data_IF_308654803735
#
_entry.id   IF_308654803735
#
_cell.length_a   1.000
_cell.length_b   1.000
_cell.length_c   1.000
_cell.angle_alpha   90.00
_cell.angle_beta   90.00
_cell.angle_gamma   90.00
#
_symmetry.space_group_name_H-M   'P 1'
#
loop_
_entity.id
_entity.type
_entity.pdbx_description
1 polymer ?
#
# COMPACT_ATOMS: atom_id res chain seq x y z
N UNK A 1 10.05 -39.29 -16.68
CA UNK A 1 10.98 -39.18 -15.33
C UNK A 1 10.69 -37.74 -14.53
N UNK A 2 9.57 -37.85 -14.14
CA UNK A 2 8.93 -36.60 -13.67
C UNK A 2 9.90 -35.81 -11.78
N UNK A 3 10.72 -34.94 -12.36
CA UNK A 3 11.22 -34.40 -11.30
C UNK A 3 10.54 -34.06 -10.05
N UNK A 4 11.47 -34.95 -9.20
CA UNK A 4 10.60 -35.17 -7.56
C UNK A 4 10.75 -33.33 -6.74
N UNK A 5 11.51 -32.20 -7.51
CA UNK A 5 11.11 -30.97 -7.03
C UNK A 5 10.07 -30.40 -7.46
N UNK A 6 9.81 -30.50 -8.71
CA UNK A 6 8.82 -30.09 -9.20
C UNK A 6 7.39 -30.73 -8.51
N UNK A 7 7.71 -31.83 -8.23
CA UNK A 7 6.18 -32.48 -7.55
C UNK A 7 5.82 -31.98 -6.27
N UNK A 8 7.00 -31.80 -5.38
CA UNK A 8 7.48 -31.50 -3.99
C UNK A 8 6.58 -30.23 -3.67
N UNK A 9 6.83 -29.21 -4.56
CA UNK A 9 5.82 -27.72 -4.61
C UNK A 9 4.28 -27.85 -4.70
N UNK A 10 3.97 -28.59 -5.21
CA UNK A 10 2.65 -29.38 -5.68
C UNK A 10 1.66 -30.03 -4.79
N UNK A 11 2.49 -31.17 -3.85
CA UNK A 11 1.67 -32.01 -3.23
C UNK A 11 2.07 -31.37 -1.68
N UNK A 12 3.29 -30.69 -1.11
CA UNK A 12 3.24 -30.41 -0.02
C UNK A 12 2.39 -28.75 -0.11
N UNK A 13 1.36 -28.84 0.26
CA UNK A 13 0.21 -27.97 0.64
C UNK A 13 0.74 -27.21 1.94
N UNK A 14 1.82 -25.94 1.74
CA UNK A 14 1.92 -25.53 2.53
C UNK A 14 1.28 -24.68 3.20
N UNK A 15 0.58 -24.84 4.66
CA UNK A 15 -0.65 -24.75 5.31
C UNK A 15 -0.40 -23.53 5.99
N UNK A 16 1.03 -22.87 6.19
CA UNK A 16 1.22 -22.27 6.36
C UNK A 16 1.06 -20.58 5.57
N UNK A 17 1.26 -20.84 4.58
CA UNK A 17 0.88 -19.67 3.17
C UNK A 17 0.19 -19.06 3.19
N UNK A 18 -1.43 -19.88 3.14
CA UNK A 18 -2.74 -19.33 3.22
C UNK A 18 -3.05 -18.83 4.75
N UNK A 19 -2.86 -19.41 5.78
CA UNK A 19 -2.34 -18.75 7.05
C UNK A 19 -1.75 -17.66 6.95
N UNK A 20 -0.38 -17.31 6.86
CA UNK A 20 -0.09 -15.99 6.90
C UNK A 20 -0.56 -14.92 6.24
N UNK A 21 -1.32 -15.77 4.63
CA UNK A 21 -2.22 -14.31 3.73
C UNK A 21 -3.34 -14.06 4.73
N UNK A 22 -4.09 -15.35 5.49
CA UNK A 22 -5.30 -14.84 5.85
C UNK A 22 -5.18 -13.70 6.96
N UNK A 23 -3.97 -14.04 8.02
CA UNK A 23 -3.65 -12.70 8.92
C UNK A 23 -3.28 -11.01 8.35
N UNK A 24 -2.32 -11.31 7.18
CA UNK A 24 -2.33 -10.11 6.34
C UNK A 24 -3.08 -9.70 6.35
N UNK A 25 -4.46 -10.21 5.19
CA UNK A 25 -5.50 -9.83 5.02
C UNK A 25 -6.51 -9.36 6.11
N UNK A 26 -6.19 -9.80 7.15
CA UNK A 26 -7.25 -9.36 8.42
C UNK A 26 -6.74 -7.95 9.14
N UNK A 27 -5.44 -8.09 9.11
CA UNK A 27 -4.75 -6.77 9.26
C UNK A 27 -5.20 -5.90 8.38
N UNK A 28 -4.98 -6.05 6.98
CA UNK A 28 -5.10 -4.92 6.14
C UNK A 28 -6.72 -4.64 5.98
N UNK A 29 -7.62 -5.69 6.07
CA UNK A 29 -9.06 -5.58 6.47
C UNK A 29 -9.39 -4.34 7.79
N UNK A 30 -8.51 -4.75 9.05
CA UNK A 30 -8.54 -3.83 10.49
C UNK A 30 -8.58 -2.48 10.04
N UNK A 31 -7.22 -2.08 9.66
CA UNK A 31 -6.48 -0.84 8.83
C UNK A 31 -8.00 0.11 7.71
N UNK A 32 -8.67 -1.05 7.23
CA UNK A 32 -9.07 0.16 6.22
C UNK A 32 -10.72 0.44 7.29
N UNK A 33 -11.49 -0.67 7.71
CA UNK A 33 -12.22 -0.65 8.91
C UNK A 33 -11.79 0.76 9.68
N UNK A 34 -10.65 0.93 10.39
CA UNK A 34 -10.39 1.90 11.00
C UNK A 34 -10.16 3.02 10.57
N UNK A 35 -9.71 3.39 9.44
CA UNK A 35 -9.66 4.43 8.35
C UNK A 35 -11.01 4.85 7.88
N UNK A 36 -11.87 3.99 7.56
CA UNK A 36 -13.73 4.09 7.15
C UNK A 36 -13.93 4.82 8.33
N UNK A 37 -14.25 4.20 9.36
CA UNK A 37 -15.13 4.62 10.47
C UNK A 37 -15.03 4.79 11.80
N UNK A 38 -13.18 5.23 12.09
CA UNK A 38 -12.76 6.02 13.17
C UNK A 38 -12.94 7.05 13.02
N UNK A 39 -13.39 8.16 14.30
CA UNK A 39 -13.63 9.72 14.07
C UNK A 39 -12.38 10.29 13.35
N UNK A 40 -11.95 10.84 12.69
CA UNK A 40 -11.28 11.53 12.11
C UNK A 40 -10.60 12.68 12.88
N UNK A 41 -10.93 13.18 13.61
CA UNK A 41 -10.71 14.54 14.91
C UNK A 41 -11.69 15.18 14.60
N UNK A 42 -12.99 15.08 14.58
CA UNK A 42 -13.88 16.33 14.16
C UNK A 42 -14.13 17.26 16.03
N UNK A 43 -13.81 18.47 15.65
CA UNK A 43 -13.93 19.34 16.58
C UNK A 43 -15.47 19.74 16.76
N UNK A 44 -15.64 19.99 18.00
CA UNK A 44 -17.53 19.98 17.91
C UNK A 44 -17.64 21.72 17.85
N UNK A 45 -18.65 21.67 17.12
CA UNK A 45 -19.70 23.28 16.91
C UNK A 45 -19.69 24.17 18.49
N UNK A 46 -18.84 25.22 18.44
CA UNK A 46 -19.52 26.20 19.59
C UNK A 46 -20.49 26.28 19.89
N UNK A 47 -20.53 26.26 21.43
CA UNK A 47 -21.95 26.62 22.15
C UNK A 47 -22.83 27.59 21.83
N UNK A 48 -24.05 27.24 21.97
CA UNK A 48 -24.76 29.01 21.30
C UNK A 48 -24.48 30.41 22.61
N UNK A 49 -23.99 29.80 23.69
CA UNK A 49 -23.43 30.63 25.15
C UNK A 49 -22.47 31.21 24.55
N UNK A 50 -21.56 30.17 24.13
CA UNK A 50 -20.31 31.08 23.68
C UNK A 50 -20.29 31.86 22.52
N UNK A 51 -21.49 31.70 21.65
CA UNK A 51 -21.39 32.40 20.44
C UNK A 51 -22.09 34.09 20.74
N UNK A 52 -22.61 33.85 22.00
CA UNK A 52 -23.32 35.41 22.29
C UNK A 52 -22.25 36.49 22.67
N UNK A 53 -21.13 36.64 23.09
CA UNK A 53 -20.20 37.25 23.48
C UNK A 53 -19.69 38.06 21.85
N UNK A 54 -19.74 37.59 20.67
CA UNK A 54 -19.10 38.03 19.81
C UNK A 54 -19.66 38.70 18.22
N UNK A 55 -20.55 38.74 19.48
CA UNK A 55 -22.29 39.10 18.34
C UNK A 55 -22.25 40.33 17.44
N UNK A 56 -21.06 40.89 16.94
CA UNK A 56 -21.27 42.01 16.16
C UNK A 56 -19.81 42.52 14.72
N UNK A 57 -18.93 41.37 15.63
CA UNK A 57 -17.53 41.90 14.23
C UNK A 57 -16.49 41.01 14.58
N UNK A 58 -16.90 39.37 15.40
CA UNK A 58 -15.85 38.40 15.48
C UNK A 58 -14.62 39.00 13.86
N UNK A 59 -13.14 39.07 14.61
CA UNK A 59 -12.49 39.44 13.01
C UNK A 59 -12.01 38.22 12.39
N UNK A 60 -12.38 38.11 11.13
CA UNK A 60 -12.35 37.09 10.19
C UNK A 60 -11.56 36.05 10.37
N UNK A 61 -9.68 36.93 10.98
CA UNK A 61 -8.74 36.51 11.34
C UNK A 61 -8.22 36.72 13.18
N UNK A 62 -7.79 35.44 13.79
CA UNK A 62 -7.16 35.67 15.24
C UNK A 62 -5.89 35.38 14.94
N UNK A 63 -4.99 36.09 15.57
CA UNK A 63 -3.47 35.52 15.48
C UNK A 63 -3.06 35.17 16.77
N UNK A 64 -1.81 33.92 16.54
CA UNK A 64 -1.45 32.95 17.84
C UNK A 64 -0.13 33.07 17.87
N UNK A 65 0.27 33.47 18.22
CA UNK A 65 1.69 32.69 18.67
C UNK A 65 2.03 31.34 19.07
N UNK A 66 3.06 30.69 18.06
CA UNK A 66 3.46 29.12 18.20
C UNK A 66 4.89 29.32 18.15
N UNK A 67 6.18 28.76 19.12
CA UNK A 67 7.26 28.95 18.96
C UNK A 67 7.76 30.30 18.27
N UNK A 68 7.51 31.52 18.33
CA UNK A 68 7.82 32.69 18.44
C UNK A 68 7.45 32.98 16.80
N UNK A 69 6.37 31.90 16.28
CA UNK A 69 5.70 32.65 14.94
C UNK A 69 4.12 32.79 14.97
N UNK A 70 3.88 34.12 14.05
CA UNK A 70 2.53 34.02 14.45
C UNK A 70 2.09 33.51 13.70
N UNK A 71 0.86 32.69 13.67
CA UNK A 71 -0.21 31.68 12.97
C UNK A 71 -1.44 32.34 13.32
N UNK A 72 -2.28 32.80 11.89
CA UNK A 72 -3.15 33.44 11.57
C UNK A 72 -4.44 32.11 11.65
N UNK A 73 -5.10 32.37 12.79
CA UNK A 73 -6.82 31.33 12.66
C UNK A 73 -7.64 31.79 12.12
N UNK A 74 -8.35 31.41 11.28
CA UNK A 74 -9.64 31.54 10.72
C UNK A 74 -10.79 31.10 11.03
N UNK A 75 -11.98 32.22 11.29
CA UNK A 75 -13.29 31.74 11.47
C UNK A 75 -13.79 31.04 10.84
N UNK A 76 -14.83 29.59 10.92
CA UNK A 76 -15.55 28.80 10.40
C UNK A 76 -17.27 29.44 10.55
N UNK A 77 -17.46 29.72 9.36
CA UNK A 77 -18.62 30.34 9.58
C UNK A 77 -20.15 29.10 9.95
N UNK A 78 -19.21 27.99 9.35
CA UNK A 78 -20.86 26.61 9.39
C UNK A 78 -20.47 25.67 10.74
N UNK A 79 -19.69 26.38 11.51
CA UNK A 79 -19.05 25.30 12.76
C UNK A 79 -19.03 26.84 14.17
N UNK A 80 -18.79 27.95 13.50
CA UNK A 80 -18.91 28.99 14.85
C UNK A 80 -17.40 29.03 15.77
N UNK A 81 -16.76 28.61 15.13
CA UNK A 81 -15.38 28.86 16.27
C UNK A 81 -13.70 29.42 15.12
N UNK A 82 -13.22 29.67 15.94
CA UNK A 82 -11.91 30.13 15.04
C UNK A 82 -10.76 28.59 14.76
N UNK A 83 -11.14 28.14 13.81
CA UNK A 83 -10.24 26.71 13.40
C UNK A 83 -9.07 26.75 14.36
N UNK A 84 -8.56 26.28 14.99
CA UNK A 84 -6.98 25.90 14.72
C UNK A 84 -6.17 25.50 14.40
N UNK A 85 -4.94 25.60 14.94
CA UNK A 85 -3.60 25.45 13.61
C UNK A 85 -4.01 24.35 12.85
N UNK A 86 -3.54 23.93 11.83
CA UNK A 86 -4.18 22.91 11.15
C UNK A 86 -5.40 22.17 10.70
N UNK A 87 -6.92 22.84 11.47
CA UNK A 87 -7.60 22.31 11.51
C UNK A 87 -8.21 23.28 10.32
N UNK A 88 -8.83 22.20 9.41
CA UNK A 88 -9.71 22.66 8.41
C UNK A 88 -11.45 22.32 7.98
N UNK A 89 -11.87 23.15 7.59
CA UNK A 89 -13.57 22.14 7.13
C UNK A 89 -13.58 21.38 5.99
N UNK A 90 -14.03 20.12 6.11
CA UNK A 90 -15.22 19.76 5.34
C UNK A 90 -15.84 19.89 4.70
N UNK A 91 -16.55 20.16 3.42
CA UNK A 91 -17.19 20.85 2.53
C UNK A 91 -18.45 19.54 2.84
N UNK A 92 -17.25 18.55 2.61
CA UNK A 92 -18.32 16.97 2.09
C UNK A 92 -18.73 16.59 3.33
N UNK A 93 -17.79 16.41 4.31
CA UNK A 93 -18.46 15.83 5.82
C UNK A 93 -19.26 16.79 6.46
N UNK A 94 -19.19 18.49 6.34
CA UNK A 94 -19.53 19.68 6.71
C UNK A 94 -19.60 19.22 8.38
N UNK A 95 -18.11 19.41 8.82
CA UNK A 95 -17.59 19.20 10.20
C UNK A 95 -16.06 19.74 9.99
N UNK A 96 -15.46 20.33 10.98
CA UNK A 96 -14.08 20.88 10.83
C UNK A 96 -13.50 19.82 12.03
N UNK A 97 -12.18 19.53 11.05
CA UNK A 97 -11.52 18.37 11.15
C UNK A 97 -9.95 18.50 11.97
N UNK A 98 -9.39 18.36 13.51
CA UNK A 98 -8.51 18.45 13.58
C UNK A 98 -7.39 17.94 12.72
N UNK A 99 -6.41 18.52 12.45
CA UNK A 99 -4.89 18.40 11.56
C UNK A 99 -5.39 17.33 10.21
N UNK A 100 -6.58 18.37 9.17
CA UNK A 100 -7.17 18.31 8.35
C UNK A 100 -5.84 17.69 7.13
N UNK A 101 -6.02 16.35 6.29
CA UNK A 101 -5.14 16.28 5.73
C UNK A 101 -6.17 16.27 4.37
N UNK A 102 -7.11 15.62 4.08
CA UNK A 102 -8.10 15.32 2.80
C UNK A 102 -9.76 14.69 3.36
N UNK A 103 -10.51 14.74 2.62
CA UNK A 103 -11.76 14.30 2.64
C UNK A 103 -11.58 13.08 1.08
N UNK A 104 -11.30 11.49 1.68
CA UNK A 104 -11.10 10.76 0.58
C UNK A 104 -12.35 9.93 0.40
N UNK A 105 -12.43 9.83 -0.83
CA UNK A 105 -13.54 9.43 -1.39
C UNK A 105 -13.47 7.49 -1.08
N UNK A 106 -12.69 7.20 -1.21
CA UNK A 106 -12.32 5.60 -1.29
C UNK A 106 -12.34 5.11 0.41
N UNK A 107 -12.28 5.94 1.44
CA UNK A 107 -12.61 5.07 2.74
C UNK A 107 -14.23 6.04 3.15
N UNK A 108 -14.77 7.23 2.27
CA UNK A 108 -15.99 7.80 2.53
C UNK A 108 -15.98 8.10 3.77
N UNK A 109 -14.58 9.18 4.28
CA UNK A 109 -14.36 9.38 5.27
C UNK A 109 -13.39 10.49 5.26
N UNK A 110 -13.57 11.78 6.35
CA UNK A 110 -11.98 12.53 6.41
C UNK A 110 -10.48 11.63 6.77
N UNK A 111 -9.65 11.82 6.10
CA UNK A 111 -8.44 11.55 6.92
C UNK A 111 -7.74 13.10 7.99
N UNK A 112 -7.59 12.47 8.84
CA UNK A 112 -7.27 13.67 10.36
C UNK A 112 -6.41 13.24 11.25
N UNK A 113 -6.33 13.93 12.48
CA UNK A 113 -5.24 13.62 13.15
C UNK A 113 -5.57 12.26 13.84
N UNK A 114 -6.58 11.95 13.82
CA UNK A 114 -7.48 10.36 14.57
C UNK A 114 -6.55 8.97 13.39
N UNK A 115 -7.19 9.23 12.34
CA UNK A 115 -7.57 8.09 11.63
C UNK A 115 -6.45 7.99 10.64
N UNK A 116 -5.33 8.85 10.40
CA UNK A 116 -4.19 9.34 9.28
C UNK A 116 -3.31 7.62 9.88
N UNK A 117 -2.94 7.70 10.52
CA UNK A 117 -1.99 6.10 10.61
C UNK A 117 -2.15 4.92 10.32
N UNK A 118 -4.04 4.78 10.17
CA UNK A 118 -4.36 3.37 10.05
C UNK A 118 -4.58 3.70 8.07
N UNK A 119 -4.61 4.81 7.74
CA UNK A 119 -4.89 5.47 6.13
C UNK A 119 -3.57 4.74 6.00
N UNK A 120 -2.26 5.39 6.47
CA UNK A 120 -1.00 5.53 5.84
C UNK A 120 -0.62 4.13 5.98
N UNK A 121 -0.78 3.20 6.83
CA UNK A 121 -0.21 1.89 6.82
C UNK A 121 -1.04 1.11 5.80
N UNK A 122 -2.43 0.79 5.56
CA UNK A 122 -3.18 0.69 4.67
C UNK A 122 -2.61 0.74 3.07
N UNK A 123 -2.64 1.85 2.96
CA UNK A 123 -1.65 2.30 1.27
C UNK A 123 -0.72 1.88 1.29
N UNK A 124 0.38 1.40 2.34
CA UNK A 124 1.35 1.23 2.26
C UNK A 124 1.39 -0.29 1.83
N UNK A 125 0.67 -1.49 3.06
CA UNK A 125 0.62 -2.63 3.04
C UNK A 125 -0.33 -2.85 1.38
N UNK A 126 -1.01 -1.88 0.84
CA UNK A 126 -2.00 -2.01 -0.58
C UNK A 126 -0.64 -2.15 -1.44
N UNK A 127 0.08 -1.10 -1.25
CA UNK A 127 1.13 -1.06 -2.73
C UNK A 127 2.26 -2.20 -2.43
N UNK A 128 2.63 -3.08 -1.52
CA UNK A 128 3.33 -4.56 -0.96
C UNK A 128 2.60 -5.57 -1.48
N UNK A 129 1.57 -5.33 -1.31
CA UNK A 129 0.53 -6.70 -1.71
C UNK A 129 0.60 -7.03 -3.58
N UNK A 130 0.38 -5.58 -4.02
CA UNK A 130 0.25 -5.12 -5.58
C UNK A 130 1.97 -5.93 -6.26
N UNK A 131 2.81 -5.39 -5.71
CA UNK A 131 4.34 -5.72 -5.80
C UNK A 131 4.44 -7.50 -5.85
N UNK A 132 3.98 -7.62 -4.64
CA UNK A 132 4.21 -8.73 -4.28
C UNK A 132 3.97 -9.89 -5.86
N UNK A 133 2.96 -10.07 -6.08
CA UNK A 133 2.05 -10.80 -6.84
C UNK A 133 2.67 -10.73 -8.05
N UNK A 134 3.11 -9.64 -8.66
CA UNK A 134 3.82 -9.87 -10.17
C UNK A 134 5.50 -10.26 -9.74
N UNK A 135 6.20 -9.98 -8.46
CA UNK A 135 7.04 -10.59 -8.05
C UNK A 135 7.66 -12.39 -7.86
N UNK A 136 6.07 -12.73 -7.40
CA UNK A 136 6.57 -14.20 -7.21
C UNK A 136 6.09 -14.91 -8.48
N UNK A 137 5.13 -14.32 -9.22
CA UNK A 137 4.53 -15.36 -10.73
C UNK A 137 5.62 -14.91 -11.67
N UNK A 138 6.59 -13.69 -11.66
CA UNK A 138 7.75 -13.42 -12.45
C UNK A 138 9.10 -14.43 -11.82
N UNK A 139 9.00 -14.62 -10.95
CA UNK A 139 10.27 -15.56 -10.50
C UNK A 139 10.00 -16.83 -10.53
N UNK A 140 8.93 -17.04 -10.28
CA UNK A 140 8.34 -18.66 -10.51
C UNK A 140 8.84 -19.04 -11.99
N UNK A 141 8.27 -18.09 -12.57
CA UNK A 141 8.19 -18.50 -14.11
C UNK A 141 9.70 -18.42 -14.68
N UNK A 142 10.54 -17.52 -14.08
CA UNK A 142 11.79 -17.96 -13.85
C UNK A 142 12.50 -18.81 -13.94
N UNK A 143 12.24 -19.00 -12.55
CA UNK A 143 12.50 -21.01 -12.21
C UNK A 143 12.19 -21.93 -12.95
N UNK A 144 10.90 -22.12 -13.74
CA UNK A 144 10.61 -23.13 -14.67
C UNK A 144 11.40 -23.01 -15.60
N UNK A 145 11.79 -21.86 -16.16
CA UNK A 145 12.64 -21.64 -17.75
C UNK A 145 14.07 -21.88 -17.31
N UNK A 146 14.59 -21.61 -16.32
CA UNK A 146 15.77 -21.61 -15.53
C UNK A 146 16.48 -23.49 -15.41
N UNK A 147 15.04 -23.84 -15.06
CA UNK A 147 15.10 -25.69 -14.36
C UNK A 147 15.23 -25.87 -15.88
N UNK A 148 14.55 -25.94 -16.97
CA UNK A 148 14.19 -25.92 -18.04
C UNK A 148 15.15 -26.24 -19.44
N UNK A 149 16.10 -25.45 -18.68
CA UNK A 149 17.42 -24.76 -19.79
C UNK A 149 16.99 -24.03 -20.41
N UNK A 150 15.56 -22.60 -20.84
CA UNK A 150 15.15 -22.26 -21.54
C UNK A 150 15.13 -20.95 -21.06
N UNK A 151 15.39 -20.22 -22.18
CA UNK A 151 15.05 -18.61 -22.21
C UNK A 151 13.88 -18.04 -22.61
N UNK A 152 13.07 -16.57 -21.63
CA UNK A 152 12.06 -16.29 -22.32
C UNK A 152 11.79 -16.71 -23.40
N UNK A 153 12.95 -15.65 -24.44
CA UNK A 153 12.74 -15.87 -26.17
C UNK A 153 12.27 -17.17 -26.47
N UNK A 154 12.83 -18.02 -26.25
CA UNK A 154 12.86 -19.77 -26.75
C UNK A 154 11.19 -20.19 -26.33
N UNK A 155 11.04 -19.17 -25.04
CA UNK A 155 9.68 -20.23 -24.68
C UNK A 155 8.40 -19.35 -25.23
N UNK A 156 8.54 -18.09 -25.48
CA UNK A 156 7.38 -17.00 -25.95
C UNK A 156 7.52 -17.59 -27.69
N UNK A 157 8.62 -17.50 -28.24
CA UNK A 157 8.35 -18.24 -29.34
C UNK A 157 8.11 -19.46 -29.87
N UNK A 158 8.43 -20.31 -28.60
CA UNK A 158 8.17 -21.68 -29.14
C UNK A 158 9.07 -22.42 -30.00
N UNK A 159 10.38 -22.02 -29.47
CA UNK A 159 11.17 -22.73 -30.15
C UNK A 159 11.88 -24.59 -30.27
N UNK A 160 11.09 -24.87 -28.48
CA UNK A 160 10.95 -26.27 -28.33
C UNK A 160 9.74 -27.52 -28.30
N UNK A 161 8.96 -26.55 -28.85
CA UNK A 161 7.46 -27.42 -28.85
C UNK A 161 7.61 -28.65 -28.82
N UNK A 162 8.62 -29.40 -29.24
CA UNK A 162 9.08 -30.85 -29.52
C UNK A 162 9.41 -31.50 -27.90
N UNK A 163 9.22 -30.79 -27.23
CA UNK A 163 9.76 -30.41 -25.67
C UNK A 163 11.49 -31.02 -25.67
N UNK A 164 12.13 -31.49 -26.34
CA UNK A 164 13.79 -31.65 -26.53
C UNK A 164 14.19 -30.16 -26.28
N UNK A 165 15.27 -30.22 -25.50
CA UNK A 165 15.96 -28.83 -25.37
C UNK A 165 17.20 -29.40 -25.34
N UNK A 166 17.88 -29.33 -26.65
CA UNK A 166 19.49 -29.79 -26.71
C UNK A 166 20.56 -29.08 -25.48
N UNK A 167 20.51 -28.09 -25.19
CA UNK A 167 21.05 -27.08 -24.30
C UNK A 167 20.77 -27.57 -22.84
N UNK A 168 19.74 -27.97 -22.61
CA UNK A 168 19.22 -28.91 -21.11
C UNK A 168 20.21 -29.82 -21.01
N UNK A 169 20.78 -29.46 -19.48
CA UNK A 169 22.10 -30.39 -18.84
C UNK A 169 21.00 -31.29 -17.63
N UNK A 170 20.36 -31.15 -17.68
CA UNK A 170 19.47 -31.44 -16.57
C UNK A 170 18.98 -30.42 -15.56
N UNK A 171 17.67 -30.28 -14.67
CA UNK A 171 17.40 -29.41 -13.52
C UNK A 171 18.64 -28.48 -12.60
N UNK A 172 18.76 -29.44 -12.02
CA UNK A 172 20.35 -28.87 -11.19
C UNK A 172 21.21 -28.48 -11.54
N UNK A 173 21.65 -29.05 -12.87
CA UNK A 173 22.75 -28.92 -13.61
C UNK A 173 23.00 -27.14 -14.45
N UNK A 174 21.55 -27.24 -14.90
CA UNK A 174 20.89 -25.85 -15.64
C UNK A 174 20.82 -25.10 -14.59
N UNK A 175 20.51 -24.92 -13.52
CA UNK A 175 20.43 -24.09 -12.33
C UNK A 175 21.85 -23.14 -11.94
N UNK A 176 22.70 -24.42 -11.87
CA UNK A 176 24.30 -24.06 -11.07
C UNK A 176 24.89 -23.41 -12.41
N UNK A 177 24.91 -23.63 -13.63
CA UNK A 177 25.18 -23.22 -15.10
C UNK A 177 25.24 -21.68 -15.28
N UNK A 178 23.86 -21.34 -15.08
CA UNK A 178 23.41 -20.34 -14.70
C UNK A 178 23.60 -19.21 -13.76
N UNK A 179 23.71 -19.79 -12.21
CA UNK A 179 23.85 -19.02 -11.23
C UNK A 179 25.66 -18.96 -11.14
N UNK A 180 26.65 -20.13 -11.56
CA UNK A 180 27.94 -20.02 -11.25
C UNK A 180 28.56 -20.34 -12.68
N UNK A 181 28.07 -20.34 -13.70
CA UNK A 181 28.61 -20.57 -15.26
C UNK A 181 29.19 -19.36 -15.81
N UNK A 182 30.48 -19.31 -16.55
CA UNK A 182 31.03 -18.35 -17.19
C UNK A 182 29.87 -17.28 -17.37
N UNK A 183 30.41 -15.76 -17.59
CA UNK A 183 29.37 -14.65 -17.79
C UNK A 183 29.98 -14.27 -19.14
N UNK A 184 31.08 -14.54 -19.78
CA UNK A 184 31.26 -14.49 -20.76
C UNK A 184 31.01 -15.48 -22.04
N UNK A 185 30.43 -14.96 -23.35
CA UNK A 185 30.38 -16.01 -24.46
C UNK A 185 31.44 -16.57 -24.84
N UNK A 186 31.77 -18.03 -24.57
CA UNK A 186 32.29 -18.79 -25.31
C UNK A 186 32.34 -18.48 -26.88
N UNK A 187 33.39 -17.92 -27.52
CA UNK A 187 33.84 -18.31 -29.06
C UNK A 187 33.69 -19.71 -29.55
N UNK A 188 33.06 -19.76 -30.80
CA UNK A 188 33.47 -21.49 -30.79
C UNK A 188 34.42 -21.27 -31.42
N UNK A 189 35.58 -21.88 -30.70
CA UNK A 189 36.65 -22.11 -31.63
C UNK A 189 36.55 -23.91 -32.21
#
# INVERSE_FOLDING_TARGET
MTHPICRYYIEEGYPWLPACQGVITLFVIANFTLATFMDPGIIPKASPEEDREDDFRAPLYKNVEINGITVRMKWCVTCQFYRPPRCSHCSVCNVCIETFDHHCPWVNNCIGRRNYRFFFIMVIMGIIILLVIPIYGLTGFHIVLVSRGRTTNEQVTGKFKGGYNPFSRGCARNCCYILCGPQYPRSAH
#
